data_IF_455792982461
#
_entry.id   IF_455792982461
#
_cell.length_a   1.000
_cell.length_b   1.000
_cell.length_c   1.000
_cell.angle_alpha   90.00
_cell.angle_beta   90.00
_cell.angle_gamma   90.00
#
_symmetry.space_group_name_H-M   'P 1'
#
loop_
_entity.id
_entity.type
_entity.pdbx_description
1 polymer ?
#
# COMPACT_ATOMS: atom_id res chain seq x y z
N UNK A 1 18.49 -6.87 -7.59
CA UNK A 1 17.31 -6.98 -8.78
C UNK A 1 16.23 -5.67 -8.87
N UNK A 2 15.93 -5.37 -7.83
CA UNK A 2 14.52 -4.39 -7.85
C UNK A 2 15.26 -2.32 -8.09
N UNK A 3 16.19 -2.20 -7.28
CA UNK A 3 16.58 -1.09 -7.15
C UNK A 3 16.84 -0.53 -8.65
N UNK A 4 17.48 -0.93 -9.21
CA UNK A 4 17.74 -0.44 -10.81
C UNK A 4 16.46 -0.65 -11.65
N UNK A 5 15.58 -1.32 -11.53
CA UNK A 5 14.56 -0.85 -12.13
C UNK A 5 13.45 -0.20 -11.46
N UNK A 6 13.44 0.36 -10.78
CA UNK A 6 13.04 1.58 -9.88
C UNK A 6 13.49 2.57 -9.87
N UNK A 7 14.70 2.85 -9.99
CA UNK A 7 15.56 4.34 -10.48
C UNK A 7 15.61 4.39 -11.94
N UNK A 8 15.60 3.37 -13.09
CA UNK A 8 15.01 3.16 -14.55
C UNK A 8 13.69 4.34 -14.26
N UNK A 9 12.51 3.58 -13.95
CA UNK A 9 11.15 4.06 -14.12
C UNK A 9 11.03 5.20 -13.44
N UNK A 10 11.58 5.57 -12.22
CA UNK A 10 11.47 6.91 -11.99
C UNK A 10 12.03 8.18 -13.27
N UNK A 11 12.98 7.72 -13.68
CA UNK A 11 13.83 8.54 -14.36
C UNK A 11 13.07 8.58 -15.51
N UNK A 12 12.55 7.76 -16.35
CA UNK A 12 11.61 7.36 -17.25
C UNK A 12 10.18 8.64 -16.85
N UNK A 13 9.47 8.57 -16.15
CA UNK A 13 8.62 9.21 -15.38
C UNK A 13 8.86 10.69 -15.31
N UNK A 14 9.90 10.61 -14.98
CA UNK A 14 10.57 12.30 -14.29
C UNK A 14 10.73 13.15 -16.25
N UNK A 15 11.28 12.17 -17.06
CA UNK A 15 11.34 12.72 -18.58
C UNK A 15 10.44 12.70 -19.47
N UNK A 16 9.11 12.07 -18.84
CA UNK A 16 7.77 12.17 -19.62
C UNK A 16 7.44 13.67 -19.71
N UNK A 17 6.80 13.79 -20.95
CA UNK A 17 6.03 14.96 -21.31
C UNK A 17 4.60 15.26 -20.64
N UNK A 18 4.10 13.88 -20.26
CA UNK A 18 3.09 13.76 -19.43
C UNK A 18 3.06 14.46 -17.58
N UNK A 19 2.24 15.48 -18.01
CA UNK A 19 1.86 16.60 -16.85
C UNK A 19 0.67 15.62 -15.99
N UNK A 20 0.47 15.00 -14.94
CA UNK A 20 0.15 14.17 -13.99
C UNK A 20 -0.21 15.27 -12.76
N UNK A 21 -1.29 15.87 -12.74
CA UNK A 21 -1.48 16.88 -11.82
C UNK A 21 -2.32 16.30 -10.79
N UNK A 22 -2.07 16.27 -9.31
CA UNK A 22 -2.69 15.82 -8.29
C UNK A 22 -3.77 16.94 -7.69
N UNK A 23 -3.93 18.51 -8.08
CA UNK A 23 -4.45 19.25 -7.30
C UNK A 23 -5.73 18.82 -6.85
N UNK A 24 -6.71 18.42 -7.25
CA UNK A 24 -7.60 17.62 -7.33
C UNK A 24 -7.63 16.55 -5.62
N UNK A 25 -6.82 16.71 -5.62
CA UNK A 25 -6.59 15.61 -4.02
C UNK A 25 -6.15 16.44 -2.72
N UNK A 26 -6.16 17.71 -3.12
CA UNK A 26 -5.69 18.58 -2.21
C UNK A 26 -7.10 19.89 -1.79
N UNK A 27 -7.98 19.67 -2.98
CA UNK A 27 -9.61 19.74 -2.77
C UNK A 27 -9.83 20.00 -1.19
N UNK A 28 -10.69 20.48 -0.97
CA UNK A 28 -11.51 20.47 0.61
C UNK A 28 -12.69 19.58 0.33
N UNK A 29 -12.35 18.90 1.47
CA UNK A 29 -13.06 17.34 1.29
C UNK A 29 -13.22 17.12 3.67
N UNK A 30 -14.77 17.81 3.55
CA UNK A 30 -15.08 18.08 5.20
C UNK A 30 -15.29 16.42 5.66
N UNK A 31 -14.08 16.23 6.83
CA UNK A 31 -13.95 15.34 7.65
C UNK A 31 -14.82 14.37 7.80
N UNK A 32 -16.22 14.71 8.51
CA UNK A 32 -17.07 14.27 8.40
C UNK A 32 -17.76 13.09 7.54
N UNK A 33 -17.45 13.88 6.00
CA UNK A 33 -17.57 13.52 4.99
C UNK A 33 -16.71 11.83 4.29
N UNK A 34 -15.44 12.50 4.89
CA UNK A 34 -14.71 11.45 4.76
C UNK A 34 -14.68 10.00 4.96
N UNK A 35 -14.87 10.44 6.36
CA UNK A 35 -15.09 9.30 7.89
C UNK A 35 -16.57 8.21 7.03
N UNK A 36 -17.21 8.97 6.50
CA UNK A 36 -18.90 8.04 5.91
C UNK A 36 -17.72 7.10 4.81
N UNK A 37 -17.60 8.11 3.55
CA UNK A 37 -17.09 7.01 2.42
C UNK A 37 -15.98 6.52 2.65
N UNK A 38 -15.13 6.78 4.26
CA UNK A 38 -14.31 5.33 4.60
C UNK A 38 -14.82 4.13 4.87
N UNK A 39 -15.91 4.11 5.71
CA UNK A 39 -16.99 3.25 5.99
C UNK A 39 -17.48 2.29 5.51
N UNK A 40 -18.40 3.36 4.04
CA UNK A 40 -19.17 2.79 2.62
C UNK A 40 -18.05 2.10 2.04
N UNK A 41 -16.94 2.41 1.71
CA UNK A 41 -15.83 2.15 1.24
C UNK A 41 -15.24 0.97 1.73
N UNK A 42 -14.66 0.33 3.13
CA UNK A 42 -14.38 -0.85 3.39
C UNK A 42 -15.36 -2.31 3.53
N UNK A 43 -16.87 -1.41 4.01
CA UNK A 43 -17.53 -2.00 3.81
C UNK A 43 -17.66 -3.09 2.45
N UNK A 44 -17.95 -1.72 1.40
CA UNK A 44 -17.96 -2.79 -0.21
C UNK A 44 -16.94 -3.63 -0.19
N UNK A 45 -15.72 -3.69 0.35
CA UNK A 45 -14.75 -4.54 -0.23
C UNK A 45 -14.73 -5.58 0.99
N UNK A 46 -15.98 -5.66 2.03
CA UNK A 46 -15.91 -6.94 2.66
C UNK A 46 -15.41 -6.71 4.11
N UNK A 47 -14.74 -5.67 4.48
CA UNK A 47 -14.41 -5.53 5.90
C UNK A 47 -15.49 -5.54 6.69
N UNK A 48 -15.86 -6.86 7.64
CA UNK A 48 -17.04 -6.99 8.63
C UNK A 48 -16.66 -6.10 9.85
N UNK A 49 -17.82 -5.32 9.90
CA UNK A 49 -18.11 -4.46 10.98
C UNK A 49 -18.87 -5.07 12.12
N UNK A 50 -19.07 -5.94 11.95
CA UNK A 50 -19.83 -7.19 13.13
C UNK A 50 -18.71 -7.81 14.30
N UNK A 51 -17.67 -8.02 13.32
CA UNK A 51 -16.10 -8.38 14.11
C UNK A 51 -14.80 -7.33 13.71
N UNK A 52 -15.90 -5.77 13.83
CA UNK A 52 -14.42 -4.71 14.23
C UNK A 52 -15.34 -3.39 14.03
N UNK A 53 -14.34 -1.98 13.65
CA UNK A 53 -15.19 -1.32 13.37
C UNK A 53 -13.75 -0.08 13.11
N UNK A 54 -13.95 0.88 12.55
CA UNK A 54 -12.78 2.12 11.88
C UNK A 54 -12.82 3.21 12.90
N UNK A 55 -11.73 3.03 13.48
CA UNK A 55 -11.17 4.76 14.44
C UNK A 55 -10.76 6.04 13.91
N UNK A 56 -10.44 7.05 14.44
CA UNK A 56 -9.33 8.14 13.62
C UNK A 56 -8.03 7.71 14.66
N UNK A 57 -6.80 8.15 14.13
CA UNK A 57 -5.58 7.71 14.79
C UNK A 57 -4.70 9.20 14.35
N UNK A 58 -3.79 9.49 15.05
CA UNK A 58 -2.71 10.31 14.15
C UNK A 58 -1.89 8.88 13.00
N UNK A 59 -1.61 8.10 13.11
CA UNK A 59 -1.16 7.13 12.10
C UNK A 59 -1.93 6.19 12.10
N UNK A 60 -2.58 5.70 10.85
CA UNK A 60 -3.36 5.04 10.38
C UNK A 60 -2.81 3.26 10.83
N UNK A 61 -3.55 2.04 11.22
CA UNK A 61 -2.27 0.74 11.53
C UNK A 61 -4.30 0.19 11.75
N UNK A 62 -3.79 -1.09 12.15
CA UNK A 62 -4.81 -2.12 12.32
C UNK A 62 -4.28 -3.17 13.35
N UNK A 63 -5.04 -3.43 14.34
CA UNK A 63 -5.29 -4.44 15.54
C UNK A 63 -6.12 -5.32 15.75
N UNK A 64 -5.89 -6.27 16.12
CA UNK A 64 -6.55 -7.70 16.73
C UNK A 64 -6.63 -8.00 17.96
N UNK A 65 -7.96 -8.33 18.26
CA UNK A 65 -7.37 -8.84 19.94
C UNK A 65 -8.38 -10.07 19.75
N UNK A 66 -9.15 -10.59 19.02
CA UNK A 66 -9.23 -11.93 18.11
C UNK A 66 -9.46 -11.84 16.33
N UNK A 67 -10.18 -12.58 15.61
CA UNK A 67 -10.58 -12.59 14.68
C UNK A 67 -11.90 -12.00 14.56
N UNK A 68 -12.64 -12.06 15.47
CA UNK A 68 -13.64 -11.10 16.04
C UNK A 68 -13.27 -10.00 16.48
N UNK A 69 -12.93 -9.43 16.66
CA UNK A 69 -12.11 -8.28 17.17
C UNK A 69 -10.97 -7.76 15.98
N UNK A 70 -11.01 -7.17 15.11
CA UNK A 70 -10.34 -6.38 14.21
C UNK A 70 -10.35 -5.39 13.75
N UNK A 71 -9.59 -4.09 14.69
CA UNK A 71 -10.08 -2.88 14.73
C UNK A 71 -9.09 -2.08 13.14
N UNK A 72 -9.28 -1.31 12.60
CA UNK A 72 -8.46 -0.30 11.84
C UNK A 72 -8.12 1.06 12.52
N UNK A 73 -7.49 1.51 11.74
CA UNK A 73 -7.67 3.21 12.17
C UNK A 73 -7.48 4.58 11.22
N UNK A 74 -7.89 5.18 10.54
CA UNK A 74 -7.65 6.30 9.23
C UNK A 74 -7.37 7.41 9.84
N UNK A 75 -6.66 8.21 9.18
CA UNK A 75 -6.26 9.91 9.47
C UNK A 75 -6.89 10.77 8.41
N UNK A 76 -7.70 11.50 8.95
CA UNK A 76 -8.49 12.32 7.81
C UNK A 76 -7.98 14.00 7.69
N UNK A 77 -7.77 14.11 6.75
CA UNK A 77 -6.86 16.00 6.45
C UNK A 77 -8.54 16.45 5.38
N UNK A 78 -9.12 18.07 5.93
CA UNK A 78 -10.02 18.82 4.92
C UNK A 78 -8.92 18.91 3.57
N UNK A 79 -8.18 18.70 3.35
CA UNK A 79 -6.78 19.05 2.03
C UNK A 79 -6.29 17.77 1.77
N UNK A 80 -6.67 16.34 2.55
CA UNK A 80 -5.88 15.43 1.76
C UNK A 80 -6.78 14.08 1.61
N UNK A 81 -7.59 14.30 0.65
CA UNK A 81 -8.82 12.95 0.44
C UNK A 81 -7.72 11.66 0.29
N UNK A 82 -6.82 11.20 -0.17
CA UNK A 82 -5.67 10.19 -0.10
C UNK A 82 -5.40 9.65 1.30
N UNK A 83 -5.05 10.50 2.70
CA UNK A 83 -4.76 10.22 3.61
C UNK A 83 -5.67 9.52 4.69
N UNK A 84 -7.12 9.48 4.31
CA UNK A 84 -8.31 8.41 4.31
C UNK A 84 -8.44 7.54 3.57
N UNK A 85 -8.82 7.97 2.20
CA UNK A 85 -9.33 6.73 1.56
C UNK A 85 -8.05 5.58 1.26
N UNK A 86 -6.96 5.89 1.04
CA UNK A 86 -5.87 4.88 0.47
C UNK A 86 -6.02 4.09 1.92
N UNK A 87 -5.49 4.70 2.91
CA UNK A 87 -5.55 4.28 4.41
C UNK A 87 -6.39 3.59 4.78
N UNK A 88 -7.68 3.64 4.67
CA UNK A 88 -8.83 2.69 5.17
C UNK A 88 -8.50 1.58 4.58
N UNK A 89 -8.09 1.65 3.23
CA UNK A 89 -8.44 0.20 2.14
C UNK A 89 -7.12 -0.12 2.25
N UNK A 90 -6.18 0.57 3.07
CA UNK A 90 -4.93 0.07 3.41
C UNK A 90 -5.22 -1.23 4.68
N UNK A 91 -5.58 -0.33 5.58
CA UNK A 91 -5.89 -1.07 7.04
C UNK A 91 -7.15 -2.40 6.88
N UNK A 92 -7.99 -1.93 5.89
CA UNK A 92 -8.77 -2.79 6.01
C UNK A 92 -8.11 -4.07 4.99
N UNK A 93 -7.40 -4.04 4.12
CA UNK A 93 -6.34 -4.95 3.52
C UNK A 93 -6.14 -5.90 4.87
N UNK A 94 -5.39 -5.27 5.63
CA UNK A 94 -4.93 -6.03 6.86
C UNK A 94 -6.30 -7.05 7.37
N UNK A 95 -6.71 -5.75 7.85
CA UNK A 95 -7.87 -6.55 8.91
C UNK A 95 -8.41 -7.91 8.27
N UNK A 96 -8.69 -7.60 7.28
CA UNK A 96 -9.67 -8.55 6.38
C UNK A 96 -8.86 -9.65 6.00
N UNK A 97 -7.20 -9.54 6.08
CA UNK A 97 -6.29 -10.83 6.46
C UNK A 97 -6.94 -11.49 7.78
N UNK A 98 -6.91 -11.25 8.47
CA UNK A 98 -7.49 -10.87 10.55
C UNK A 98 -8.29 -11.92 10.66
N UNK A 99 -9.45 -11.13 10.20
CA UNK A 99 -10.65 -11.46 9.91
C UNK A 99 -11.13 -12.47 9.42
N UNK A 100 -10.23 -13.70 8.82
CA UNK A 100 -10.65 -14.81 8.12
C UNK A 100 -8.99 -15.92 8.16
N UNK A 101 -8.31 -15.40 9.33
CA UNK A 101 -7.87 -16.59 10.32
C UNK A 101 -9.17 -17.56 10.29
N UNK A 102 -8.97 -18.74 10.81
CA UNK A 102 -9.93 -19.92 10.77
C UNK A 102 -9.99 -19.49 12.01
N UNK A 103 -11.51 -20.18 12.93
CA UNK A 103 -12.12 -19.87 14.32
C UNK A 103 -11.23 -20.99 15.18
N UNK A 104 -10.39 -22.34 14.46
CA UNK A 104 -10.01 -23.32 15.26
C UNK A 104 -8.42 -23.28 14.96
N UNK A 105 -8.86 -22.00 14.79
CA UNK A 105 -7.11 -21.58 14.61
C UNK A 105 -6.85 -20.38 16.30
N UNK A 106 -8.04 -19.92 16.57
CA UNK A 106 -8.01 -18.98 17.51
C UNK A 106 -7.86 -19.15 18.94
N UNK A 107 -6.95 -18.48 19.81
CA UNK A 107 -5.83 -19.01 20.62
C UNK A 107 -4.59 -19.66 20.72
N UNK A 108 -4.50 -19.86 19.64
CA UNK A 108 -3.32 -20.90 19.23
C UNK A 108 -2.48 -20.44 18.81
N UNK A 109 -0.77 -20.46 18.74
CA UNK A 109 -0.26 -20.32 17.98
C UNK A 109 -0.26 -19.81 16.25
N UNK A 110 -1.03 -20.41 15.74
CA UNK A 110 -1.71 -20.65 14.09
C UNK A 110 -2.78 -19.52 13.62
N UNK A 111 -2.90 -18.45 14.78
CA UNK A 111 -4.30 -17.89 14.91
C UNK A 111 -3.39 -16.38 13.79
N UNK A 112 -3.46 -16.12 12.91
CA UNK A 112 -3.60 -14.73 12.39
C UNK A 112 -2.53 -14.62 11.32
N UNK A 113 -1.40 -13.58 10.52
CA UNK A 113 -1.02 -14.04 9.83
C UNK A 113 0.30 -14.33 9.77
N UNK A 114 0.99 -14.75 8.81
CA UNK A 114 1.87 -15.96 8.90
C UNK A 114 3.01 -14.61 9.06
N UNK A 115 3.22 -13.74 8.97
CA UNK A 115 4.61 -12.78 9.04
C UNK A 115 4.12 -11.23 8.04
N UNK A 116 4.43 -10.51 8.41
CA UNK A 116 4.62 -9.13 8.54
C UNK A 116 4.51 -8.68 6.53
N UNK A 117 5.24 -9.38 6.05
CA UNK A 117 5.76 -9.46 4.48
C UNK A 117 4.09 -9.82 3.66
N UNK A 118 3.43 -10.81 4.34
CA UNK A 118 2.00 -11.40 4.21
C UNK A 118 1.16 -10.52 4.07
N UNK A 119 1.29 -9.66 5.89
CA UNK A 119 0.37 -8.77 5.89
C UNK A 119 0.59 -7.32 5.62
N UNK A 120 1.34 -7.02 4.89
CA UNK A 120 1.07 -6.23 4.02
C UNK A 120 1.09 -6.05 2.64
N UNK A 121 1.30 -7.57 2.14
CA UNK A 121 0.91 -8.26 1.30
C UNK A 121 -0.96 -7.79 0.68
N UNK A 122 -1.77 -8.25 1.89
CA UNK A 122 -3.09 -7.79 1.60
C UNK A 122 -3.38 -6.56 1.46
N UNK A 123 -2.91 -5.47 2.59
CA UNK A 123 -2.84 -4.14 2.64
C UNK A 123 -2.85 -3.35 1.12
N UNK A 124 -1.89 -3.55 0.91
CA UNK A 124 -1.23 -3.18 -0.69
C UNK A 124 -2.18 -3.53 -1.50
N UNK A 125 -2.35 -5.05 -1.91
CA UNK A 125 -3.34 -5.42 -2.68
C UNK A 125 -4.81 -4.47 -3.07
N UNK A 126 -5.30 -4.37 -1.54
CA UNK A 126 -6.59 -3.57 -1.43
C UNK A 126 -6.52 -2.20 -1.72
N UNK A 127 -5.10 -1.87 -1.29
CA UNK A 127 -5.08 -0.74 -1.51
C UNK A 127 -4.63 -0.02 -2.95
N UNK A 128 -3.67 -0.76 -3.53
CA UNK A 128 -3.27 -0.29 -4.93
C UNK A 128 -3.67 -1.04 -5.83
N UNK A 129 -3.41 -2.52 -6.07
CA UNK A 129 -3.41 -3.22 -7.22
C UNK A 129 -5.51 -3.24 -7.44
N UNK A 130 -5.94 -2.59 -6.68
CA UNK A 130 -7.31 -2.46 -6.52
C UNK A 130 -7.64 -1.07 -6.44
N UNK A 131 -7.55 -0.60 -5.32
CA UNK A 131 -7.86 0.63 -4.86
C UNK A 131 -7.50 1.98 -6.08
N UNK A 132 -6.01 2.12 -6.50
CA UNK A 132 -5.58 2.59 -7.33
C UNK A 132 -6.02 2.49 -8.82
N UNK A 133 -6.70 1.09 -9.20
CA UNK A 133 -6.89 0.95 -10.60
C UNK A 133 -8.24 1.54 -11.04
N UNK A 134 -7.75 1.42 -12.60
CA UNK A 134 -8.89 2.00 -13.49
C UNK A 134 -10.24 1.64 -13.50
N UNK A 135 -10.09 -0.01 -13.01
CA UNK A 135 -11.27 -0.75 -12.89
C UNK A 135 -12.55 0.14 -11.51
N UNK A 136 -11.38 0.66 -10.40
CA UNK A 136 -12.27 0.20 -9.02
C UNK A 136 -12.54 2.08 -9.05
N UNK A 137 -11.67 2.85 -9.81
CA UNK A 137 -11.86 4.01 -9.63
C UNK A 137 -13.41 4.18 -10.64
N UNK A 138 -13.04 3.73 -11.54
CA UNK A 138 -14.33 3.94 -12.43
C UNK A 138 -15.70 3.60 -11.82
N UNK A 139 -15.76 2.55 -10.92
CA UNK A 139 -16.87 1.63 -9.87
C UNK A 139 -17.06 3.42 -8.76
N UNK A 140 -16.26 3.39 -7.86
CA UNK A 140 -16.24 4.33 -6.63
C UNK A 140 -16.49 5.96 -6.89
N UNK A 141 -15.69 6.28 -8.34
CA UNK A 141 -15.89 7.59 -8.27
C UNK A 141 -16.71 8.45 -8.38
N UNK A 142 -18.12 7.54 -8.80
CA UNK A 142 -19.44 8.49 -8.78
C UNK A 142 -20.09 8.61 -7.56
N UNK A 143 -19.82 7.64 -6.45
CA UNK A 143 -19.69 8.01 -4.71
C UNK A 143 -19.20 9.29 -4.58
N UNK A 144 -17.40 8.77 -5.01
CA UNK A 144 -17.02 10.23 -4.17
C UNK A 144 -17.73 11.41 -4.67
N UNK A 145 -18.03 11.86 -5.82
CA UNK A 145 -18.50 12.41 -6.71
C UNK A 145 -20.04 13.44 -6.55
N UNK A 146 -20.36 12.52 -5.97
CA UNK A 146 -22.20 12.85 -5.01
C UNK A 146 -21.71 13.36 -3.90
N UNK A 147 -20.65 12.89 -2.87
CA UNK A 147 -20.37 13.52 -1.43
C UNK A 147 -19.34 14.81 -1.61
N UNK A 148 -18.73 14.88 -2.58
CA UNK A 148 -17.90 16.17 -2.52
C UNK A 148 -18.55 16.45 -3.60
N UNK A 149 -19.35 17.38 -4.17
CA UNK A 149 -19.68 18.06 -5.02
C UNK A 149 -19.33 19.65 -5.34
N UNK A 150 -18.57 19.86 -4.89
CA UNK A 150 -18.08 21.21 -4.72
C UNK A 150 -16.45 20.98 -5.11
N UNK A 151 -16.12 20.00 -4.75
CA UNK A 151 -14.59 19.52 -4.88
C UNK A 151 -14.25 18.74 -6.75
N UNK A 152 -15.53 18.03 -6.74
CA UNK A 152 -15.87 16.73 -7.64
C UNK A 152 -16.75 16.84 -8.97
N UNK A 153 -17.04 18.27 -8.96
CA UNK A 153 -18.35 18.24 -10.29
C UNK A 153 -17.72 18.38 -11.19
N UNK A 154 -16.80 18.98 -11.61
CA UNK A 154 -15.77 19.57 -12.89
C UNK A 154 -14.63 18.32 -12.99
N UNK A 155 -14.71 17.40 -12.30
CA UNK A 155 -13.70 16.08 -12.40
C UNK A 155 -14.28 15.05 -12.82
N UNK A 156 -13.72 14.33 -13.68
CA UNK A 156 -13.85 12.92 -14.70
C UNK A 156 -13.56 11.79 -13.66
N UNK A 157 -13.91 10.80 -13.75
CA UNK A 157 -12.75 9.37 -13.42
C UNK A 157 -11.70 9.37 -13.73
N UNK A 158 -11.59 9.43 -15.02
CA UNK A 158 -10.05 9.35 -15.71
C UNK A 158 -9.12 10.55 -14.79
N UNK A 159 -9.56 11.67 -14.66
CA UNK A 159 -8.58 12.30 -14.29
C UNK A 159 -8.53 12.26 -12.59
N UNK A 160 -9.24 11.51 -11.72
CA UNK A 160 -9.09 11.25 -10.56
C UNK A 160 -7.92 9.93 -10.86
N UNK A 161 -8.19 9.18 -11.91
CA UNK A 161 -7.49 7.97 -11.78
C UNK A 161 -6.08 7.98 -12.03
N UNK A 162 -5.91 9.82 -12.70
CA UNK A 162 -4.41 9.81 -12.95
C UNK A 162 -3.75 10.61 -11.74
N UNK A 163 -4.68 11.93 -11.07
CA UNK A 163 -4.59 12.05 -9.88
C UNK A 163 -4.30 11.40 -8.75
N UNK A 164 -4.31 10.36 -8.39
CA UNK A 164 -4.20 9.18 -7.60
C UNK A 164 -3.43 8.31 -8.09
N UNK A 165 -2.78 8.06 -9.13
CA UNK A 165 -1.51 7.65 -9.31
C UNK A 165 -0.14 8.77 -9.35
N UNK A 166 -0.14 10.06 -9.17
CA UNK A 166 0.94 10.50 -9.39
C UNK A 166 2.32 10.32 -8.80
N UNK A 167 3.43 10.12 -9.27
CA UNK A 167 4.48 9.82 -9.19
C UNK A 167 5.60 11.01 -8.89
N UNK A 168 5.97 11.48 -7.57
CA UNK A 168 7.18 12.26 -7.40
C UNK A 168 7.98 11.66 -6.28
N UNK A 169 8.99 12.18 -6.21
CA UNK A 169 10.24 12.28 -5.30
C UNK A 169 9.86 13.02 -3.99
N UNK A 170 9.68 12.07 -3.02
CA UNK A 170 8.79 13.30 -1.79
C UNK A 170 9.99 12.95 -0.88
N UNK A 171 9.89 13.50 0.97
CA UNK A 171 10.84 13.19 1.64
C UNK A 171 9.99 11.98 2.47
N UNK A 172 8.62 11.69 2.56
CA UNK A 172 8.17 11.54 3.82
C UNK A 172 7.74 9.71 3.54
N UNK A 173 8.34 9.33 3.47
CA UNK A 173 8.11 7.52 3.35
C UNK A 173 6.83 7.38 3.26
N UNK A 174 5.60 7.01 4.22
CA UNK A 174 4.15 6.75 4.23
C UNK A 174 3.29 7.96 3.46
N UNK A 175 4.09 8.54 2.58
CA UNK A 175 3.05 9.70 1.92
C UNK A 175 3.80 9.39 0.38
N UNK A 176 4.69 8.50 0.27
CA UNK A 176 5.39 8.52 -0.89
C UNK A 176 4.34 7.38 -1.69
N UNK A 177 4.47 7.57 -3.36
CA UNK A 177 3.61 6.80 -4.57
C UNK A 177 4.77 5.48 -4.78
N UNK A 178 3.74 4.66 -5.12
CA UNK A 178 4.08 3.13 -5.55
C UNK A 178 5.14 2.83 -6.06
N UNK A 179 5.76 3.52 -6.95
CA UNK A 179 7.22 3.85 -7.54
C UNK A 179 8.16 3.97 -6.65
N UNK A 180 8.39 5.06 -5.72
CA UNK A 180 9.28 5.89 -4.89
C UNK A 180 9.18 5.37 -3.40
N UNK A 181 8.09 4.80 -3.21
CA UNK A 181 8.05 4.26 -1.84
C UNK A 181 8.93 2.84 -1.56
N UNK A 182 9.54 1.92 -2.49
CA UNK A 182 10.34 0.79 -2.11
C UNK A 182 11.83 1.59 -2.18
N UNK A 183 12.22 3.06 -2.67
CA UNK A 183 13.29 3.59 -2.46
C UNK A 183 13.64 3.92 -0.98
N UNK A 184 12.47 4.10 -0.66
CA UNK A 184 12.52 5.07 1.19
C UNK A 184 12.90 3.23 1.74
N UNK A 185 12.26 2.50 1.89
CA UNK A 185 13.25 0.83 2.11
C UNK A 185 13.93 0.48 2.07
N UNK A 186 14.59 0.74 1.18
CA UNK A 186 16.28 0.42 0.21
C UNK A 186 17.06 1.17 1.25
N UNK A 187 17.04 2.49 1.06
CA UNK A 187 17.28 3.39 1.97
C UNK A 187 17.93 2.84 3.41
N UNK A 188 16.52 3.00 4.07
CA UNK A 188 16.82 2.55 5.50
C UNK A 188 17.36 1.65 5.79
N UNK A 189 17.32 0.14 4.71
CA UNK A 189 17.89 -1.18 5.11
C UNK A 189 18.52 -0.93 4.63
N UNK A 190 19.32 -0.22 4.03
CA UNK A 190 21.49 -0.01 3.86
C UNK A 190 21.73 0.29 4.83
N UNK A 191 21.10 1.83 5.65
CA UNK A 191 21.52 2.11 7.11
C UNK A 191 21.48 1.31 8.04
N UNK A 192 20.55 0.47 8.01
CA UNK A 192 20.26 -0.42 9.16
C UNK A 192 21.82 -1.88 8.92
N UNK A 193 21.88 -2.09 7.98
CA UNK A 193 22.96 -2.79 7.71
C UNK A 193 24.55 -2.56 7.94
N UNK A 194 24.76 -1.35 7.51
CA UNK A 194 25.99 -0.74 8.13
C UNK A 194 25.42 -0.34 9.98
N UNK A 195 24.94 -0.40 10.53
CA UNK A 195 24.36 0.14 11.75
C UNK A 195 24.59 -1.27 12.69
N UNK A 196 24.41 -2.16 11.87
CA UNK A 196 24.18 -3.60 12.34
C UNK A 196 25.87 -4.41 12.07
N UNK A 197 26.51 -3.70 11.26
CA UNK A 197 28.15 -4.06 10.99
C UNK A 197 28.78 -3.35 11.41
N UNK A 198 28.23 -2.26 12.63
CA UNK A 198 29.42 -1.62 12.93
C UNK A 198 30.40 -0.89 12.03
N UNK A 199 29.52 0.01 10.75
CA UNK A 199 30.34 0.68 9.85
C UNK A 199 29.99 2.13 9.22
N UNK A 200 29.21 2.32 10.62
CA UNK A 200 28.99 3.85 10.55
C UNK A 200 28.61 4.26 11.69
N UNK A 201 29.10 5.69 12.69
CA UNK A 201 28.77 5.93 13.97
C UNK A 201 27.46 6.98 13.81
N UNK A 202 26.52 6.83 14.88
CA UNK A 202 25.83 7.07 15.08
C UNK A 202 25.43 8.47 14.34
N UNK A 203 26.10 9.20 14.85
CA UNK A 203 26.24 11.48 14.79
C UNK A 203 26.09 10.96 13.12
N UNK A 204 26.60 9.89 12.18
CA UNK A 204 26.94 10.70 10.70
C UNK A 204 25.73 9.89 9.75
N UNK A 205 24.92 9.30 10.63
CA UNK A 205 23.60 9.12 10.01
C UNK A 205 22.59 10.35 9.68
N UNK A 206 22.54 11.61 10.04
CA UNK A 206 21.95 12.28 8.98
C UNK A 206 22.58 12.33 8.00
N UNK A 207 23.80 12.94 7.68
CA UNK A 207 24.38 12.99 6.27
C UNK A 207 24.49 11.88 5.64
N UNK A 208 24.28 11.07 5.88
CA UNK A 208 24.51 9.33 5.27
C UNK A 208 22.97 9.32 4.65
N UNK A 209 22.12 9.80 5.44
CA UNK A 209 20.54 9.98 5.35
C UNK A 209 20.44 10.66 3.88
N UNK A 210 20.95 11.77 4.04
CA UNK A 210 20.78 12.95 2.65
C UNK A 210 20.94 12.97 1.27
N UNK A 211 22.33 11.79 1.26
CA UNK A 211 23.57 11.27 0.88
C UNK A 211 22.71 9.95 -0.33
N UNK A 212 21.62 9.14 0.48
CA UNK A 212 21.18 8.29 -0.01
C UNK A 212 19.72 8.92 -0.41
N UNK A 213 18.96 9.75 -0.22
CA UNK A 213 18.29 10.35 -0.38
C UNK A 213 18.49 11.23 -1.92
N UNK A 214 19.41 11.77 -1.82
CA UNK A 214 20.30 12.31 -3.13
C UNK A 214 20.26 11.10 -4.15
N UNK A 215 21.03 10.30 -3.79
CA UNK A 215 21.20 9.07 -4.83
C UNK A 215 19.90 8.43 -5.57
N UNK A 216 18.90 8.69 -4.49
CA UNK A 216 17.69 7.57 -4.77
C UNK A 216 16.43 8.31 -5.52
N UNK A 217 16.39 9.56 -4.93
CA UNK A 217 15.23 10.41 -5.16
C UNK A 217 15.59 11.35 -5.32
N UNK A 218 16.96 11.93 -5.34
CA UNK A 218 17.19 13.22 -6.48
C UNK A 218 17.18 14.69 -5.53
N UNK A 219 16.58 14.24 -4.23
CA UNK A 219 16.15 15.44 -3.10
C UNK A 219 16.43 15.05 -1.67
N UNK A 220 16.78 16.24 -0.90
CA UNK A 220 17.38 16.10 0.71
C UNK A 220 16.61 17.27 1.47
N UNK A 221 16.62 15.94 2.84
CA UNK A 221 15.72 16.58 3.93
C UNK A 221 16.23 18.03 4.04
N UNK A 222 15.30 19.00 4.38
CA UNK A 222 15.45 20.37 4.72
C UNK A 222 16.06 20.38 6.45
N UNK A 223 15.97 19.44 7.32
CA UNK A 223 16.34 19.13 8.50
C UNK A 223 16.11 17.62 8.30
N UNK A 224 16.40 17.57 9.91
CA UNK A 224 16.24 16.01 10.71
C UNK A 224 15.14 15.68 10.90
N UNK A 225 13.95 16.48 11.03
CA UNK A 225 12.40 16.23 11.24
C UNK A 225 11.90 15.59 9.82
N UNK A 226 11.90 16.10 8.08
CA UNK A 226 11.94 15.18 7.54
C UNK A 226 12.84 14.02 7.00
N UNK A 227 13.97 14.09 7.58
CA UNK A 227 15.46 13.53 7.23
C UNK A 227 15.34 12.07 8.29
N UNK A 228 15.98 11.89 8.70
CA UNK A 228 16.51 10.57 9.82
C UNK A 228 15.67 10.41 10.67
N UNK A 229 14.94 11.47 11.12
CA UNK A 229 14.23 11.13 12.23
C UNK A 229 12.80 11.13 11.62
N UNK A 230 12.75 11.10 10.56
CA UNK A 230 10.98 11.24 9.77
C UNK A 230 10.11 9.81 10.41
N UNK A 231 10.83 8.58 10.99
CA UNK A 231 10.45 7.37 11.32
C UNK A 231 10.68 6.86 13.01
N UNK A 232 9.33 6.46 13.52
CA UNK A 232 9.30 5.80 14.84
C UNK A 232 10.06 4.40 15.16
N UNK A 233 10.70 4.06 13.94
CA UNK A 233 10.63 2.55 13.69
C UNK A 233 12.46 2.41 15.17
N UNK A 234 13.29 3.12 14.40
CA UNK A 234 14.51 2.70 15.00
C UNK A 234 14.56 3.66 16.54
N UNK A 235 13.56 4.85 17.01
CA UNK A 235 13.67 5.28 18.54
C UNK A 235 12.81 3.86 18.97
N UNK A 236 12.18 2.79 18.30
CA UNK A 236 11.10 1.77 19.41
C UNK A 236 12.16 0.74 19.53
N UNK A 237 13.66 1.17 18.78
CA UNK A 237 14.61 -0.69 18.86
C UNK A 237 14.00 -1.38 17.77
N UNK A 238 13.22 -1.11 16.64
CA UNK A 238 12.64 -2.16 15.45
C UNK A 238 13.90 -1.83 14.31
N UNK A 239 14.93 -2.41 14.43
CA UNK A 239 15.50 -2.89 13.31
C UNK A 239 15.72 -4.49 12.17
N UNK A 240 15.46 -4.25 11.05
CA UNK A 240 15.71 -4.96 9.92
C UNK A 240 13.74 -5.17 10.18
N UNK A 241 13.05 -4.12 10.24
CA UNK A 241 11.49 -4.31 10.00
C UNK A 241 10.88 -3.67 8.60
N UNK A 242 11.98 -2.81 8.08
CA UNK A 242 11.70 -2.36 7.15
C UNK A 242 11.33 -2.41 5.76
N UNK A 243 12.10 -3.88 5.38
CA UNK A 243 12.20 -4.67 4.68
C UNK A 243 11.00 -5.56 4.29
N UNK A 244 9.81 -5.79 5.16
CA UNK A 244 8.78 -6.35 5.35
C UNK A 244 7.99 -5.61 4.35
N UNK A 245 8.06 -4.25 4.34
CA UNK A 245 6.59 -3.66 3.87
C UNK A 245 7.25 -3.83 2.36
N UNK A 246 8.73 -3.62 2.17
CA UNK A 246 8.76 -4.46 0.69
C UNK A 246 8.70 -5.37 -0.26
N UNK A 247 8.84 -6.63 1.07
CA UNK A 247 8.49 -7.88 -0.03
C UNK A 247 6.82 -8.20 0.82
N UNK A 248 6.29 -6.85 0.99
CA UNK A 248 4.54 -7.05 1.02
C UNK A 248 3.99 -6.40 -0.17
N UNK A 249 4.95 -5.57 -0.99
CA UNK A 249 4.55 -5.31 -2.15
C UNK A 249 5.25 -6.29 -3.25
N UNK A 250 6.26 -6.91 -3.08
CA UNK A 250 6.67 -8.34 -3.79
C UNK A 250 5.51 -9.14 -4.10
N UNK A 251 4.82 -9.80 -2.86
CA UNK A 251 4.13 -11.19 -2.29
C UNK A 251 2.57 -10.30 -3.04
N UNK A 252 2.78 -9.50 -2.63
CA UNK A 252 1.35 -8.92 -3.28
C UNK A 252 0.81 -9.04 -5.07
N UNK A 253 2.27 -8.41 -5.71
CA UNK A 253 2.03 -8.37 -7.04
C UNK A 253 1.94 -9.99 -7.37
N UNK A 254 2.86 -10.97 -6.85
CA UNK A 254 2.80 -12.11 -6.59
C UNK A 254 1.49 -13.12 -7.06
N UNK A 255 0.90 -12.62 -5.47
CA UNK A 255 -0.56 -13.25 -5.27
C UNK A 255 -1.56 -12.78 -6.57
N UNK A 256 -1.21 -11.25 -6.86
CA UNK A 256 -2.08 -10.91 -8.18
C UNK A 256 -1.78 -11.40 -9.45
N UNK A 257 -0.53 -11.51 -9.99
CA UNK A 257 -0.67 -12.48 -11.28
C UNK A 257 -1.49 -14.19 -10.96
N UNK A 258 -1.48 -14.63 -10.04
CA UNK A 258 -2.34 -15.60 -10.03
C UNK A 258 -3.54 -15.56 -9.59
N UNK A 259 -3.86 -14.43 -8.73
CA UNK A 259 -5.10 -14.14 -8.90
C UNK A 259 -5.63 -13.76 -10.21
N UNK A 260 -5.06 -13.05 -10.86
CA UNK A 260 -5.34 -12.86 -12.93
C UNK A 260 -5.67 -13.94 -13.55
N UNK A 261 -5.02 -14.88 -13.49
CA UNK A 261 -5.23 -16.26 -13.68
C UNK A 261 -6.67 -17.21 -13.58
N UNK A 262 -6.51 -16.92 -12.26
CA UNK A 262 -7.82 -17.49 -11.22
C UNK A 262 -9.14 -16.57 -11.63
N UNK A 263 -9.33 -15.61 -11.92
CA UNK A 263 -10.22 -15.20 -12.13
C UNK A 263 -10.05 -13.92 -13.38
N UNK A 264 -10.20 -14.69 -14.82
CA UNK A 264 -10.13 -13.76 -15.73
C UNK A 264 -10.77 -12.65 -16.21
N UNK A 265 -11.94 -12.29 -14.99
CA UNK A 265 -12.78 -11.11 -15.57
C UNK A 265 -12.64 -10.46 -14.03
N UNK A 266 -12.13 -10.05 -13.68
CA UNK A 266 -11.12 -9.64 -12.18
C UNK A 266 -11.89 -8.36 -12.06
N UNK A 267 -10.77 -7.39 -13.84
CA UNK A 267 -11.28 -5.99 -13.25
C UNK A 267 -13.17 -5.77 -14.07
N UNK A 268 -13.34 -6.62 -14.40
CA UNK A 268 -15.32 -6.39 -14.66
C UNK A 268 -16.04 -6.72 -13.53
N UNK A 269 -15.58 -7.51 -12.43
CA UNK A 269 -16.33 -7.92 -11.14
C UNK A 269 -15.67 -6.35 -10.31
N UNK A 270 -14.35 -5.44 -9.98
CA UNK A 270 -13.76 -4.56 -9.70
C UNK A 270 -14.55 -3.45 -10.29
N UNK A 271 -15.26 -3.56 -11.58
CA UNK A 271 -16.08 -2.21 -11.79
C UNK A 271 -17.11 -2.21 -11.65
N UNK A 272 -17.71 -3.60 -11.74
CA UNK A 272 -19.19 -4.00 -11.29
C UNK A 272 -19.29 -3.97 -9.87
N UNK A 273 -18.38 -3.70 -8.83
CA UNK A 273 -18.55 -3.21 -7.57
C UNK A 273 -18.32 -4.74 -6.67
N UNK A 274 -17.99 -5.95 -7.17
CA UNK A 274 -17.72 -7.15 -6.74
C UNK A 274 -16.96 -7.50 -6.74
N UNK A 275 -16.63 -7.85 -5.34
CA UNK A 275 -14.95 -7.80 -4.28
C UNK A 275 -15.46 -9.34 -3.78
N UNK A 276 -16.48 -9.80 -3.97
CA UNK A 276 -16.52 -11.49 -3.03
C UNK A 276 -15.86 -12.21 -3.20
N UNK A 277 -15.61 -12.43 -5.19
CA UNK A 277 -14.94 -13.69 -5.46
C UNK A 277 -13.34 -13.38 -5.25
N UNK A 278 -12.84 -12.04 -5.27
CA UNK A 278 -11.52 -11.84 -5.05
C UNK A 278 -11.24 -12.11 -3.45
N UNK A 279 -12.20 -11.80 -2.37
CA UNK A 279 -11.80 -11.64 -0.93
C UNK A 279 -12.06 -13.39 -1.15
N UNK A 280 -12.95 -14.12 -1.18
CA UNK A 280 -12.68 -15.13 -0.94
C UNK A 280 -11.41 -16.52 -2.03
N UNK A 281 -11.01 -15.90 -2.70
CA UNK A 281 -10.12 -16.48 -3.55
C UNK A 281 -8.49 -15.84 -2.41
N UNK A 282 -8.23 -14.81 -1.74
CA UNK A 282 -7.57 -14.46 -0.62
C UNK A 282 -7.70 -15.43 0.31
N UNK A 283 -9.13 -15.42 1.01
CA UNK A 283 -9.71 -16.65 2.08
C UNK A 283 -8.79 -18.18 1.82
N UNK A 284 -9.04 -18.53 0.93
CA UNK A 284 -8.79 -20.22 0.52
C UNK A 284 -7.58 -19.97 0.26
N UNK A 285 -6.43 -18.97 -0.49
CA UNK A 285 -5.35 -18.98 -1.14
C UNK A 285 -4.37 -18.60 0.26
N UNK A 286 -4.76 -17.62 1.23
CA UNK A 286 -4.19 -17.19 1.91
C UNK A 286 -4.56 -17.37 3.29
N UNK A 287 -5.43 -16.83 3.52
CA UNK A 287 -6.18 -16.85 5.08
C UNK A 287 -6.56 -17.70 5.83
N UNK A 288 -7.01 -18.44 5.06
CA UNK A 288 -7.10 -19.95 6.17
C UNK A 288 -5.54 -20.81 6.52
N UNK A 289 -4.64 -20.51 5.69
CA UNK A 289 -4.09 -20.69 6.57
C UNK A 289 -2.87 -20.46 7.72
N UNK A 290 -3.51 -19.85 8.06
CA UNK A 290 -3.02 -18.65 9.21
C UNK A 290 -1.79 -18.69 9.25
N UNK A 291 -1.01 -19.19 10.19
CA UNK A 291 0.93 -19.47 10.49
C UNK A 291 1.17 -20.81 10.14
N UNK A 292 0.55 -21.87 9.75
CA UNK A 292 0.36 -23.38 9.70
C UNK A 292 1.77 -22.98 8.38
N UNK A 293 2.33 -22.65 7.69
CA UNK A 293 3.40 -22.18 6.76
C UNK A 293 4.04 -21.07 6.65
N UNK A 294 5.71 -21.79 6.94
CA UNK A 294 6.26 -20.70 7.03
C UNK A 294 6.52 -19.65 5.73
N UNK A 295 6.55 -18.50 5.64
CA UNK A 295 6.02 -17.28 4.37
C UNK A 295 6.62 -17.65 3.08
N UNK A 296 7.98 -18.40 2.93
CA UNK A 296 9.00 -18.97 2.18
C UNK A 296 7.88 -20.16 1.27
N UNK A 297 7.19 -20.83 2.61
CA UNK A 297 6.24 -22.29 2.05
C UNK A 297 5.41 -21.72 1.71
N UNK A 298 4.60 -21.03 1.99
CA UNK A 298 3.44 -20.54 1.83
C UNK A 298 3.53 -20.05 0.13
N UNK A 299 4.30 -18.71 0.05
CA UNK A 299 4.25 -18.54 -1.44
C UNK A 299 4.68 -19.70 -2.77
N UNK A 300 5.43 -20.17 -2.19
CA UNK A 300 5.69 -21.89 -3.11
C UNK A 300 4.63 -22.00 -3.19
N UNK A 301 3.81 -22.54 -2.08
CA UNK A 301 2.45 -23.25 -2.59
C UNK A 301 1.40 -22.85 -3.10
N UNK A 302 1.48 -21.35 -3.34
CA UNK A 302 0.49 -20.68 -3.74
C UNK A 302 1.29 -20.05 -5.23
N UNK A 303 1.67 -19.93 -5.51
CA UNK A 303 2.76 -19.41 -6.37
C UNK A 303 3.32 -20.03 -7.65
N UNK A 304 4.27 -21.50 -6.73
CA UNK A 304 4.79 -22.18 -7.37
C UNK A 304 6.23 -21.97 -7.40
N UNK A 305 6.26 -20.56 -6.78
CA UNK A 305 7.84 -19.80 -6.90
C UNK A 305 8.15 -19.14 -5.54
N UNK A 306 9.96 -19.11 -6.00
CA UNK A 306 9.76 -18.12 -4.41
C UNK A 306 9.55 -16.29 -4.65
N UNK A 307 9.53 -15.81 -3.48
CA UNK A 307 9.49 -14.40 -3.52
C UNK A 307 10.57 -13.71 -4.72
N UNK A 308 10.20 -13.10 -5.62
CA UNK A 308 10.68 -12.22 -6.77
C UNK A 308 10.13 -11.21 -7.43
N UNK A 309 11.24 -10.00 -7.72
CA UNK A 309 11.05 -8.77 -8.18
C UNK A 309 10.32 -8.53 -9.49
N UNK A 310 10.35 -10.04 -10.11
CA UNK A 310 9.58 -9.67 -12.02
C UNK A 310 8.23 -9.25 -11.73
N UNK A 311 6.86 -9.85 -10.94
CA UNK A 311 5.71 -9.66 -10.81
C UNK A 311 5.27 -8.25 -10.53
N UNK A 312 5.88 -7.50 -9.46
CA UNK A 312 5.75 -6.11 -8.94
C UNK A 312 6.73 -5.36 -9.98
N UNK A 313 7.51 -5.55 -10.96
CA UNK A 313 8.25 -4.63 -11.71
C UNK A 313 7.30 -4.51 -13.11
N UNK A 314 6.31 -5.76 -13.18
CA UNK A 314 5.90 -5.95 -14.31
C UNK A 314 4.57 -4.89 -14.26
N UNK A 315 3.80 -5.35 -12.71
CA UNK A 315 3.00 -4.49 -12.71
C UNK A 315 2.92 -3.03 -12.71
N UNK A 316 4.36 -2.74 -11.89
CA UNK A 316 4.21 -1.05 -12.12
C UNK A 316 4.73 -0.81 -13.39
N UNK A 317 5.36 -0.91 -14.25
CA UNK A 317 5.75 -0.86 -15.42
C UNK A 317 4.74 -0.89 -16.80
N UNK A 318 3.79 -1.68 -16.30
CA UNK A 318 2.42 -1.78 -17.04
C UNK A 318 1.61 -0.85 -16.55
N UNK A 319 1.27 -0.18 -15.91
CA UNK A 319 0.58 0.53 -15.06
C UNK A 319 1.13 2.16 -15.04
N UNK A 320 2.70 2.39 -15.06
CA UNK A 320 2.88 3.52 -15.43
C UNK A 320 2.95 4.09 -16.91
N UNK A 321 3.34 3.20 -17.70
CA UNK A 321 3.47 3.60 -19.00
C UNK A 321 2.09 3.63 -19.66
N UNK A 322 1.37 3.47 -19.19
CA UNK A 322 -0.29 4.03 -19.02
C UNK A 322 -0.49 5.19 -18.75
N UNK A 323 0.01 5.57 -17.67
CA UNK A 323 -0.64 6.73 -17.16
C UNK A 323 0.59 7.72 -17.95
N UNK A 324 2.02 7.47 -17.86
CA UNK A 324 2.95 8.84 -18.09
C UNK A 324 3.27 8.25 -20.11
N UNK A 325 2.60 7.56 -20.65
CA UNK A 325 2.79 7.41 -21.96
C UNK A 325 4.52 6.99 -22.07
N UNK A 326 4.78 6.45 -21.65
CA UNK A 326 6.54 6.08 -21.83
C UNK A 326 6.31 5.29 -22.91
N UNK A 327 7.76 5.79 -23.78
CA UNK A 327 8.22 4.75 -24.48
C UNK A 327 8.42 3.55 -24.17
N UNK A 328 8.38 2.77 -25.12
CA UNK A 328 8.72 1.36 -25.21
C UNK A 328 9.98 0.70 -25.28
#
# INVERSE_FOLDING_TARGET
ALRPGLVDLVQQIKDSPANVDNSIMSREYPVEKQLEICNDLVKRIGFDFTNGRQDQAAHPFCTNFSNNDVRITTRFDAHWLPGSVFASMHEAGHAMYEQGSPDKFEGTTLSGGTSLGFHESQSRMWENQIGRSRAFINYYFPVLKEKFPGSLSDVTAGQFYLAANKVAPSMIRVEADEVTYGLHIMLRFELEKLMVEGKVNFSDLPELWNTKMQEYLGITPRDNAEGVLQDIHWSSGILGYFPTYQLGNLISAQLWEKMLDAIPDIYAQIEGGEFQGILEWLRDNVHQYGRKFLPCELIMKITGKAVEAGPYMSYLRTKYKDIYQLGG
#
